data_IF_265440824329
#
_entry.id   IF_265440824329
#
_cell.length_a   1.000
_cell.length_b   1.000
_cell.length_c   1.000
_cell.angle_alpha   90.00
_cell.angle_beta   90.00
_cell.angle_gamma   90.00
#
_symmetry.space_group_name_H-M   'P 1'
#
loop_
_entity.id
_entity.type
_entity.pdbx_description
1 polymer ?
#
# COMPACT_ATOMS: atom_id res chain seq x y z
N UNK A 1 -5.15 10.12 4.41
CA UNK A 1 -6.41 9.13 4.14
C UNK A 1 -6.43 8.88 2.85
N UNK A 2 -5.12 7.17 2.80
CA UNK A 2 -4.91 6.93 1.47
C UNK A 2 -4.74 5.25 1.63
N UNK A 3 -5.62 4.73 0.69
CA UNK A 3 -5.39 2.90 1.15
C UNK A 3 -4.52 2.39 0.96
N UNK A 4 -4.09 1.42 1.78
CA UNK A 4 -2.76 0.62 2.20
C UNK A 4 -2.80 -0.33 0.69
N UNK A 5 -1.64 -0.73 0.46
CA UNK A 5 -1.57 -1.65 -0.61
C UNK A 5 -0.06 -2.28 -0.32
N UNK A 6 0.15 -4.26 -0.99
CA UNK A 6 0.87 -4.15 -0.02
C UNK A 6 1.45 -5.99 -1.20
N UNK A 7 2.08 -6.90 -0.49
CA UNK A 7 2.79 -8.17 -0.83
C UNK A 7 4.17 -8.59 -1.08
N UNK A 8 4.33 -9.81 -1.31
CA UNK A 8 5.61 -10.59 -0.81
C UNK A 8 6.81 -10.98 -1.40
N UNK A 9 7.92 -11.05 -0.77
CA UNK A 9 9.28 -11.37 -1.74
C UNK A 9 9.92 -12.95 -0.88
N UNK A 10 10.84 -13.86 -1.62
CA UNK A 10 12.02 -14.69 -1.18
C UNK A 10 13.03 -13.84 -2.01
N UNK A 11 14.45 -14.23 -1.63
CA UNK A 11 16.17 -13.69 -2.30
C UNK A 11 16.92 -14.47 -1.78
N UNK A 12 17.86 -14.63 -2.46
CA UNK A 12 19.26 -15.17 -2.82
C UNK A 12 20.72 -14.33 -2.83
N UNK A 13 21.23 -14.92 -1.86
CA UNK A 13 23.03 -13.75 -1.59
C UNK A 13 24.06 -13.77 -2.86
N UNK A 14 24.84 -12.66 -2.88
CA UNK A 14 26.17 -12.32 -3.30
C UNK A 14 26.95 -12.14 -2.59
N UNK A 15 28.24 -12.02 -2.52
CA UNK A 15 29.45 -11.66 -2.14
C UNK A 15 30.75 -10.86 -2.83
N UNK A 16 31.35 -9.69 -2.22
CA UNK A 16 32.91 -9.48 -2.28
C UNK A 16 32.86 -7.75 -1.76
N UNK A 17 34.35 -7.61 -1.36
CA UNK A 17 34.66 -6.72 -0.65
C UNK A 17 35.47 -5.63 -1.44
N UNK A 18 34.97 -4.09 -1.09
CA UNK A 18 35.80 -2.67 -1.21
C UNK A 18 35.65 -2.29 -0.22
N UNK A 19 36.58 -1.58 0.46
CA UNK A 19 36.14 -0.58 1.59
C UNK A 19 36.41 1.22 0.75
N UNK A 20 34.94 1.25 0.93
CA UNK A 20 34.62 2.75 0.82
C UNK A 20 33.67 3.24 1.80
N UNK A 21 33.99 4.11 2.14
CA UNK A 21 33.43 5.08 3.45
C UNK A 21 31.67 4.23 3.31
N UNK A 22 31.00 4.20 4.60
CA UNK A 22 30.03 3.33 4.69
C UNK A 22 29.00 4.71 4.67
N UNK A 23 28.73 5.11 2.96
CA UNK A 23 27.55 5.56 2.95
C UNK A 23 26.37 4.39 2.81
N UNK A 24 25.32 4.20 3.81
CA UNK A 24 24.32 3.43 4.25
C UNK A 24 23.68 3.12 2.57
N UNK A 25 24.00 2.72 1.46
CA UNK A 25 22.95 2.38 0.65
C UNK A 25 22.30 1.18 1.06
N UNK A 26 20.76 2.04 1.77
CA UNK A 26 19.83 1.01 2.16
C UNK A 26 19.37 0.50 0.59
N UNK A 27 19.91 -0.80 0.51
CA UNK A 27 19.24 -1.01 -0.71
C UNK A 27 17.52 -1.54 -0.84
N UNK A 28 16.98 -0.33 -1.78
CA UNK A 28 15.83 -0.09 -2.02
C UNK A 28 15.32 -1.61 -2.71
N UNK A 29 14.47 -1.89 -1.37
CA UNK A 29 13.56 -3.00 -1.56
C UNK A 29 12.19 -2.60 -2.79
N UNK A 30 12.16 -3.86 -3.83
CA UNK A 30 11.18 -4.03 -4.55
C UNK A 30 10.51 -4.84 -4.54
N UNK A 31 9.14 -4.18 -5.40
CA UNK A 31 7.98 -5.03 -4.91
C UNK A 31 7.41 -4.47 -6.68
N UNK A 32 6.15 -5.92 -6.63
CA UNK A 32 5.13 -5.61 -8.12
C UNK A 32 4.21 -4.38 -7.68
N UNK A 33 3.40 -3.86 -8.36
CA UNK A 33 2.29 -2.84 -8.24
C UNK A 33 1.62 -3.00 -9.34
N UNK A 34 -0.13 -3.03 -9.19
CA UNK A 34 -0.56 -3.02 -10.37
C UNK A 34 -1.43 -1.47 -10.26
N UNK A 35 -1.02 -0.60 -11.09
CA UNK A 35 -1.35 0.54 -11.23
C UNK A 35 -2.54 0.42 -13.05
N UNK A 36 -3.67 1.23 -12.38
CA UNK A 36 -4.62 2.04 -13.66
C UNK A 36 -3.88 3.60 -13.77
N UNK A 37 -3.84 3.83 -15.36
CA UNK A 37 -3.75 4.85 -15.64
C UNK A 37 -4.65 5.93 -16.29
N UNK A 38 -5.74 4.78 -16.81
CA UNK A 38 -7.23 5.28 -17.39
C UNK A 38 -7.46 4.46 -17.53
N UNK A 39 -8.75 4.40 -18.35
CA UNK A 39 -10.16 3.42 -18.70
C UNK A 39 -9.16 2.25 -19.42
N UNK A 40 -9.41 1.26 -19.11
CA UNK A 40 -8.67 -0.15 -19.90
C UNK A 40 -7.41 0.11 -19.50
N UNK A 41 -6.46 1.26 -19.15
CA UNK A 41 -4.83 0.77 -19.16
C UNK A 41 -4.31 0.50 -17.40
N UNK A 42 -4.72 -0.93 -17.43
CA UNK A 42 -4.19 -1.76 -16.13
C UNK A 42 -2.62 -2.14 -16.61
N UNK A 43 -1.86 -1.52 -15.51
CA UNK A 43 -0.43 -2.05 -15.81
C UNK A 43 -0.05 -2.48 -14.85
N UNK A 44 1.04 -3.70 -15.08
CA UNK A 44 1.81 -4.72 -13.42
C UNK A 44 3.38 -4.07 -13.94
N UNK A 45 3.88 -3.51 -12.81
CA UNK A 45 5.25 -2.69 -12.74
C UNK A 45 5.83 -3.03 -11.73
N UNK A 46 7.09 -2.44 -11.70
CA UNK A 46 7.83 -2.77 -10.45
C UNK A 46 8.06 -1.39 -9.43
N UNK A 47 7.67 -1.39 -8.39
CA UNK A 47 7.55 -0.07 -7.70
C UNK A 47 8.87 -0.36 -6.42
N UNK A 48 9.04 0.79 -5.67
CA UNK A 48 9.91 0.52 -4.85
C UNK A 48 9.00 0.60 -3.27
N UNK A 49 9.52 -0.28 -2.27
CA UNK A 49 8.95 -0.74 -1.19
C UNK A 49 9.07 1.22 -0.52
N UNK A 50 8.06 1.38 -0.24
CA UNK A 50 8.12 2.17 0.81
C UNK A 50 8.41 2.30 2.49
N UNK A 51 8.89 3.39 2.65
CA UNK A 51 9.15 3.36 4.54
C UNK A 51 8.22 3.98 5.03
N UNK A 52 7.24 4.18 6.43
CA UNK A 52 6.47 4.15 6.64
C UNK A 52 6.57 5.43 7.53
N UNK A 53 6.07 6.59 7.47
CA UNK A 53 6.31 7.75 8.44
C UNK A 53 5.70 7.69 9.63
N UNK A 54 5.68 9.11 10.11
CA UNK A 54 5.00 8.97 11.76
C UNK A 54 3.45 8.54 11.95
N UNK A 55 3.35 7.77 12.70
CA UNK A 55 1.87 7.22 13.04
C UNK A 55 1.62 6.23 11.59
N UNK A 56 2.21 5.71 10.67
CA UNK A 56 1.90 4.69 9.94
C UNK A 56 3.12 3.68 9.94
N UNK A 57 2.02 2.51 9.55
CA UNK A 57 2.50 1.19 9.37
C UNK A 57 2.82 0.70 7.81
N UNK A 58 4.22 -0.34 7.62
CA UNK A 58 4.75 -0.76 6.49
C UNK A 58 3.61 -2.02 6.56
N UNK A 59 2.95 -2.64 5.50
CA UNK A 59 2.16 -3.66 5.69
C UNK A 59 2.75 -4.55 4.60
N UNK A 60 2.51 -5.94 4.41
CA UNK A 60 2.77 -7.11 3.70
C UNK A 60 1.25 -8.12 3.30
N UNK A 61 1.26 -7.68 2.14
CA UNK A 61 -0.36 -8.49 1.71
C UNK A 61 -0.29 -9.93 2.05
N UNK A 62 -1.47 -10.72 2.93
CA UNK A 62 -1.93 -11.59 2.83
C UNK A 62 -3.22 -12.19 1.87
N UNK A 63 -4.05 -11.24 2.00
CA UNK A 63 -4.67 -11.88 0.25
C UNK A 63 -5.48 -10.37 0.27
N UNK A 64 -5.74 -9.47 -1.57
CA UNK A 64 -6.97 -8.74 -2.13
C UNK A 64 -7.62 -9.33 -2.90
N UNK A 65 -8.79 -8.73 -2.50
CA UNK A 65 -9.94 -9.16 -3.15
C UNK A 65 -10.18 -7.87 -4.56
N UNK A 66 -11.33 -8.61 -5.06
CA UNK A 66 -11.66 -7.95 -6.50
C UNK A 66 -12.89 -7.40 -6.47
N UNK A 67 -13.22 -5.58 -6.13
CA UNK A 67 -14.16 -5.49 -5.65
C UNK A 67 -15.53 -5.35 -7.04
N UNK A 68 -16.96 -5.22 -7.07
CA UNK A 68 -17.17 -4.07 -8.78
C UNK A 68 -17.00 -3.14 -8.77
N UNK A 69 -16.75 -2.00 -7.94
CA UNK A 69 -16.10 -0.45 -7.83
C UNK A 69 -14.54 -0.81 -8.41
N UNK A 70 -13.76 -1.70 -8.34
CA UNK A 70 -12.40 -1.89 -9.57
C UNK A 70 -12.62 -2.09 -10.65
N UNK A 71 -13.71 -2.91 -10.73
CA UNK A 71 -14.29 -2.80 -12.41
C UNK A 71 -14.96 -1.56 -12.96
N UNK A 72 -15.57 -1.17 -12.01
CA UNK A 72 -16.06 0.26 -12.46
C UNK A 72 -14.73 1.77 -12.82
N UNK A 73 -13.94 1.69 -11.97
CA UNK A 73 -12.88 2.58 -12.80
C UNK A 73 -11.57 1.73 -13.51
N UNK A 74 -11.89 0.24 -13.57
CA UNK A 74 -11.19 -0.04 -15.04
C UNK A 74 -12.06 0.31 -16.45
N UNK A 75 -13.30 0.27 -16.09
CA UNK A 75 -13.98 0.08 -17.52
C UNK A 75 -15.25 1.39 -17.74
N UNK A 76 -15.14 2.46 -17.06
CA UNK A 76 -15.78 3.94 -16.85
C UNK A 76 -14.90 5.34 -16.09
N UNK A 77 -13.78 4.46 -15.44
CA UNK A 77 -13.14 5.09 -14.82
C UNK A 77 -13.21 6.41 -13.69
N UNK A 78 -14.06 5.45 -13.05
CA UNK A 78 -15.33 6.25 -11.98
C UNK A 78 -16.08 5.52 -11.42
N UNK A 79 -16.71 5.87 -10.33
CA UNK A 79 -17.28 5.34 -9.64
C UNK A 79 -18.09 6.39 -8.58
N UNK A 80 -19.41 7.00 -9.04
CA UNK A 80 -19.83 7.90 -8.30
C UNK A 80 -18.98 9.23 -8.51
N UNK A 81 -18.61 10.07 -7.28
CA UNK A 81 -17.55 10.99 -6.78
C UNK A 81 -16.00 10.33 -7.08
N UNK A 82 -16.05 9.08 -7.15
CA UNK A 82 -14.82 8.74 -7.33
C UNK A 82 -14.33 8.59 -8.29
N UNK A 83 -13.44 9.24 -8.76
CA UNK A 83 -13.39 9.72 -10.48
C UNK A 83 -11.30 9.45 -10.69
N UNK A 84 -11.34 8.64 -11.33
CA UNK A 84 -9.70 8.36 -11.51
C UNK A 84 -8.91 9.31 -12.88
N UNK A 85 -8.59 10.43 -11.46
CA UNK A 85 -7.99 11.75 -11.92
C UNK A 85 -6.28 11.26 -12.34
N UNK A 86 -5.71 10.58 -11.52
CA UNK A 86 -4.31 10.64 -11.70
C UNK A 86 -4.05 8.94 -11.90
N UNK A 87 -2.58 8.18 -11.86
CA UNK A 87 -2.31 6.89 -11.81
C UNK A 87 -3.14 6.21 -10.36
N UNK A 88 -3.86 5.64 -10.05
CA UNK A 88 -4.51 5.01 -8.94
C UNK A 88 -3.51 3.42 -8.99
N UNK A 89 -2.75 2.89 -7.78
CA UNK A 89 -2.42 1.02 -7.49
C UNK A 89 -3.98 0.90 -7.38
N UNK A 90 -4.48 -0.35 -7.74
CA UNK A 90 -5.70 -1.24 -7.82
C UNK A 90 -6.17 -2.19 -6.52
N UNK A 91 -7.26 -2.13 -6.17
CA UNK A 91 -7.66 -3.10 -5.40
C UNK A 91 -7.91 -2.41 -3.46
N UNK A 92 -8.78 -2.94 -3.11
CA UNK A 92 -9.30 -2.35 -1.82
C UNK A 92 -9.64 -2.76 -0.46
N UNK A 93 -10.10 -4.03 -0.57
CA UNK A 93 -10.52 -4.87 0.24
C UNK A 93 -9.70 -5.89 0.22
N UNK A 94 -8.77 -6.22 1.74
CA UNK A 94 -7.45 -6.66 1.65
C UNK A 94 -7.28 -7.04 3.10
N UNK A 95 -5.91 -7.89 3.70
CA UNK A 95 -5.58 -8.22 4.58
C UNK A 95 -3.88 -8.43 4.30
N UNK A 96 -3.56 -8.00 5.31
CA UNK A 96 -2.00 -7.48 5.99
C UNK A 96 -1.46 -8.03 7.21
N UNK A 97 -0.30 -8.10 7.23
CA UNK A 97 0.77 -8.57 7.95
C UNK A 97 1.30 -6.98 8.37
N UNK A 98 1.36 -6.56 9.48
CA UNK A 98 2.26 -5.65 9.80
C UNK A 98 3.89 -5.91 9.86
N UNK A 99 4.46 -5.35 9.13
CA UNK A 99 5.99 -5.18 8.77
C UNK A 99 7.32 -4.21 9.54
N UNK A 100 6.77 -2.87 9.45
CA UNK A 100 7.39 -2.15 9.80
C UNK A 100 6.47 -0.90 10.45
N UNK A 101 6.74 -0.30 11.47
CA UNK A 101 6.51 0.84 12.04
C UNK A 101 7.24 1.82 12.16
N UNK A 102 6.21 3.27 11.45
CA UNK A 102 6.90 4.04 11.92
C UNK A 102 6.39 4.73 13.14
N UNK A 103 7.26 6.32 13.68
CA UNK A 103 7.41 6.89 14.92
C UNK A 103 5.57 7.00 15.30
N UNK A 104 5.81 6.93 16.85
CA UNK A 104 4.54 7.06 17.59
C UNK A 104 3.83 5.93 17.20
N UNK A 105 3.65 4.68 16.79
CA UNK A 105 2.84 3.92 16.12
C UNK A 105 2.94 2.50 17.74
N UNK A 106 2.44 3.07 18.64
CA UNK A 106 2.86 2.07 19.99
C UNK A 106 1.32 0.35 19.59
N UNK A 107 -0.15 1.36 19.63
CA UNK A 107 -1.14 -0.17 19.67
C UNK A 107 -1.34 -1.25 18.89
N UNK A 108 -0.09 -1.39 18.02
CA UNK A 108 0.53 -2.23 16.87
C UNK A 108 1.52 -3.52 17.12
N UNK A 109 1.46 -4.56 16.54
CA UNK A 109 2.38 -5.17 16.73
C UNK A 109 3.38 -5.70 15.46
N UNK A 110 4.37 -5.54 15.51
CA UNK A 110 4.70 -6.43 14.05
C UNK A 110 4.49 -7.94 14.08
N UNK A 111 4.53 -7.99 12.76
CA UNK A 111 3.48 -9.17 12.64
C UNK A 111 2.06 -9.98 12.97
N UNK A 112 1.39 -8.61 13.36
CA UNK A 112 -0.10 -8.70 13.64
C UNK A 112 -0.46 -8.67 11.89
N UNK A 113 -1.43 -9.77 11.68
CA UNK A 113 -2.30 -9.92 10.89
C UNK A 113 -3.20 -8.81 10.87
N UNK A 114 -3.68 -7.78 10.29
CA UNK A 114 -4.57 -7.06 10.30
C UNK A 114 -5.29 -6.85 8.73
N UNK A 115 -7.14 -6.57 8.94
CA UNK A 115 -8.07 -6.24 7.65
C UNK A 115 -7.92 -4.73 7.92
N UNK A 116 -7.95 -4.21 6.40
CA UNK A 116 -8.11 -2.48 6.56
C UNK A 116 -9.43 -1.96 5.80
N UNK A 117 -9.70 -0.68 6.92
CA UNK A 117 -10.57 -0.11 6.04
C UNK A 117 -10.39 1.09 5.02
N UNK A 118 -10.06 0.95 4.05
CA UNK A 118 -9.38 2.10 2.94
C UNK A 118 -10.52 3.39 3.15
N UNK A 119 -11.77 3.75 3.37
CA UNK A 119 -12.20 4.96 3.73
C UNK A 119 -11.77 5.49 4.90
N UNK A 120 -10.41 6.03 4.75
CA UNK A 120 -10.50 6.60 6.13
C UNK A 120 -11.21 8.42 6.84
N UNK A 121 -11.59 8.01 7.87
CA UNK A 121 -12.59 8.89 8.00
C UNK A 121 -12.17 10.08 9.42
N UNK A 122 -12.93 11.68 9.13
CA UNK A 122 -12.09 12.80 9.67
C UNK A 122 -12.37 12.66 11.44
N UNK A 123 -13.28 12.28 11.95
CA UNK A 123 -13.54 11.74 13.55
C UNK A 123 -14.31 13.05 13.98
N UNK A 124 -14.37 14.45 13.04
CA UNK A 124 -15.02 14.97 13.18
C UNK A 124 -16.57 15.72 13.43
N UNK A 125 -16.72 15.49 11.89
CA UNK A 125 -18.20 15.05 11.24
C UNK A 125 -19.31 14.80 11.79
N UNK A 126 -20.40 15.38 11.59
CA UNK A 126 -22.08 14.72 12.02
C UNK A 126 -22.12 13.55 11.78
N UNK A 127 -21.48 12.49 10.47
CA UNK A 127 -21.58 11.29 9.95
C UNK A 127 -20.66 10.79 11.37
N UNK A 128 -19.29 11.50 11.12
CA UNK A 128 -18.38 10.19 12.05
C UNK A 128 -18.54 10.12 13.77
N UNK A 129 -19.71 11.57 13.97
CA UNK A 129 -20.37 11.34 15.59
C UNK A 129 -21.14 10.34 15.74
N UNK A 130 -22.24 10.31 14.64
CA UNK A 130 -23.17 9.04 14.88
C UNK A 130 -22.85 7.59 14.16
N UNK A 131 -21.62 7.61 12.85
CA UNK A 131 -21.57 6.28 13.26
C UNK A 131 -21.75 5.66 11.13
#
# INVERSE_FOLDING_TARGET
MHPLKIYSSITPMIHQNHKYNEVKMTEQKLMRVSKLYGIRDLRLETGTVPTPGPGEVLLKIASVGTCGSDVHYYVEGGIGDAIVKEPITMGHEFSAWITEKGEGVEDLELGQLVAVEPAIPCGICESCLHG
#
